data_IF_903981443442
#
_entry.id   IF_903981443442
#
_cell.length_a   1.000
_cell.length_b   1.000
_cell.length_c   1.000
_cell.angle_alpha   90.00
_cell.angle_beta   90.00
_cell.angle_gamma   90.00
#
_symmetry.space_group_name_H-M   'P 1'
#
loop_
_entity.id
_entity.type
_entity.pdbx_description
1 polymer ?
#
# COMPACT_ATOMS: atom_id res chain seq x y z
N UNK A 1 -20.65 5.89 -84.64
CA UNK A 1 -21.32 5.74 -83.14
C UNK A 1 -21.01 4.78 -82.04
N UNK A 2 -20.34 4.86 -81.24
CA UNK A 2 -20.24 4.12 -79.60
C UNK A 2 -19.94 4.92 -78.62
N UNK A 3 -20.59 4.40 -77.66
CA UNK A 3 -20.46 5.54 -76.72
C UNK A 3 -19.82 4.73 -75.72
N UNK A 4 -18.47 5.00 -75.17
CA UNK A 4 -18.05 4.61 -74.04
C UNK A 4 -18.11 5.71 -72.50
N UNK A 5 -18.68 5.84 -71.38
CA UNK A 5 -19.38 6.11 -70.21
C UNK A 5 -18.15 6.35 -69.12
N UNK A 6 -17.97 7.11 -68.48
CA UNK A 6 -17.24 7.44 -67.18
C UNK A 6 -17.00 6.36 -66.24
N UNK A 7 -15.94 6.21 -65.76
CA UNK A 7 -16.08 5.58 -64.23
C UNK A 7 -15.92 6.64 -63.24
N UNK A 8 -16.91 6.03 -62.11
CA UNK A 8 -16.87 6.91 -60.79
C UNK A 8 -16.25 6.28 -60.03
N UNK A 9 -15.54 7.17 -59.32
CA UNK A 9 -14.53 7.36 -58.25
C UNK A 9 -15.40 7.02 -56.87
N UNK A 10 -15.05 5.69 -56.28
CA UNK A 10 -16.10 5.40 -55.39
C UNK A 10 -15.24 5.71 -53.94
N UNK A 11 -15.18 6.62 -52.98
CA UNK A 11 -14.58 6.79 -51.76
C UNK A 11 -15.31 6.41 -51.03
N UNK A 12 -14.61 5.58 -49.66
CA UNK A 12 -15.30 4.81 -48.97
C UNK A 12 -14.77 5.89 -47.41
N UNK A 13 -16.28 6.35 -47.61
CA UNK A 13 -16.44 7.26 -46.13
C UNK A 13 -16.60 5.63 -45.33
N UNK A 14 -15.67 5.53 -44.59
CA UNK A 14 -15.50 4.70 -42.75
C UNK A 14 -14.94 5.19 -41.98
N UNK A 15 -15.49 5.90 -41.61
CA UNK A 15 -14.54 6.49 -39.45
C UNK A 15 -15.90 7.00 -38.95
N UNK A 16 -17.09 7.19 -38.29
CA UNK A 16 -17.67 8.09 -37.86
C UNK A 16 -18.90 7.41 -36.66
N UNK A 17 -18.08 6.76 -36.16
CA UNK A 17 -19.18 5.78 -34.72
C UNK A 17 -18.24 5.09 -33.89
N UNK A 18 -17.02 5.69 -34.16
CA UNK A 18 -16.35 4.92 -32.46
C UNK A 18 -15.51 6.28 -31.15
N UNK A 19 -15.97 7.10 -31.30
CA UNK A 19 -15.22 7.76 -30.45
C UNK A 19 -15.48 7.77 -29.18
N UNK A 20 -16.37 7.04 -28.17
CA UNK A 20 -17.16 7.20 -27.30
C UNK A 20 -16.56 5.85 -26.18
N UNK A 21 -16.99 4.78 -27.44
CA UNK A 21 -16.04 3.36 -26.48
C UNK A 21 -14.60 3.49 -26.15
N UNK A 22 -13.51 4.04 -27.53
CA UNK A 22 -12.60 4.13 -26.94
C UNK A 22 -12.31 4.94 -26.07
N UNK A 23 -12.67 6.07 -25.75
CA UNK A 23 -12.43 6.71 -24.86
C UNK A 23 -12.76 6.15 -23.24
N UNK A 24 -14.13 5.53 -23.04
CA UNK A 24 -14.24 4.50 -21.88
C UNK A 24 -13.40 3.34 -21.69
N UNK A 25 -12.78 2.92 -22.29
CA UNK A 25 -11.96 1.94 -22.11
C UNK A 25 -10.43 2.44 -21.65
N UNK A 26 -9.69 3.98 -22.25
CA UNK A 26 -8.95 4.27 -22.04
C UNK A 26 -8.90 5.09 -20.43
N UNK A 27 -10.50 5.39 -19.95
CA UNK A 27 -10.51 5.85 -18.39
C UNK A 27 -10.11 4.42 -17.21
N UNK A 28 -11.15 3.23 -17.90
CA UNK A 28 -10.94 2.09 -17.38
C UNK A 28 -9.41 1.38 -17.43
N UNK A 29 -8.42 1.60 -18.24
CA UNK A 29 -7.17 1.00 -17.97
C UNK A 29 -6.34 2.07 -16.75
N UNK A 30 -6.74 3.62 -16.93
CA UNK A 30 -5.90 4.18 -16.18
C UNK A 30 -5.83 3.57 -14.81
N UNK A 31 -7.02 3.17 -14.06
CA UNK A 31 -7.52 3.23 -12.59
C UNK A 31 -6.79 1.68 -12.32
N UNK A 32 -6.03 0.67 -12.80
CA UNK A 32 -5.73 -0.18 -12.91
C UNK A 32 -4.19 -0.48 -12.32
N UNK A 33 -3.23 0.51 -13.46
CA UNK A 33 -2.07 1.26 -12.54
C UNK A 33 -1.58 1.12 -11.67
N UNK A 34 -2.56 1.95 -10.78
CA UNK A 34 -1.86 2.08 -9.69
C UNK A 34 -1.78 1.73 -8.49
N UNK A 35 -3.06 0.49 -8.34
CA UNK A 35 -3.32 -0.42 -7.14
C UNK A 35 -1.66 -1.21 -7.79
N UNK A 36 -1.23 -1.67 -8.46
CA UNK A 36 -0.42 -2.69 -8.95
C UNK A 36 0.89 -2.19 -8.67
N UNK A 37 1.16 -0.83 -8.49
CA UNK A 37 2.60 -0.43 -8.04
C UNK A 37 2.52 -0.59 -6.68
N UNK A 38 1.89 -0.22 -5.97
CA UNK A 38 1.73 -0.12 -4.24
C UNK A 38 1.86 -1.70 -3.81
N UNK A 39 1.27 -2.75 -4.46
CA UNK A 39 1.21 -3.95 -4.18
C UNK A 39 2.65 -4.89 -4.30
N UNK A 40 3.29 -4.16 -5.41
CA UNK A 40 4.44 -4.85 -5.96
C UNK A 40 5.81 -4.11 -4.38
N UNK A 41 5.46 -2.90 -3.81
CA UNK A 41 6.40 -2.44 -3.32
C UNK A 41 6.36 -3.60 -1.67
N UNK A 42 5.36 -3.79 -1.24
CA UNK A 42 4.63 -4.94 0.06
C UNK A 42 5.20 -5.86 -0.28
N UNK A 43 5.60 -6.64 -1.10
CA UNK A 43 5.91 -7.97 -1.32
C UNK A 43 7.16 -8.47 -0.28
N UNK A 44 6.83 -9.16 0.33
CA UNK A 44 7.94 -10.26 0.87
C UNK A 44 8.16 -9.86 2.38
N UNK A 45 9.28 -10.05 3.02
CA UNK A 45 9.58 -9.63 4.74
C UNK A 45 9.75 -8.20 5.16
N UNK A 46 9.09 -8.44 6.20
CA UNK A 46 9.34 -7.04 7.01
C UNK A 46 9.29 -7.05 8.51
N UNK A 47 10.39 -6.26 8.96
CA UNK A 47 10.29 -6.34 10.45
C UNK A 47 9.96 -4.88 10.98
N UNK A 48 8.81 -5.67 11.87
CA UNK A 48 8.19 -4.03 12.25
C UNK A 48 8.45 -3.81 14.23
N UNK A 49 9.06 -2.77 14.68
CA UNK A 49 9.22 -2.05 15.76
C UNK A 49 8.39 -1.43 16.24
N UNK A 50 8.16 -0.73 17.55
CA UNK A 50 7.43 0.04 17.65
C UNK A 50 7.88 1.38 17.76
N UNK A 51 7.09 2.28 16.77
CA UNK A 51 7.37 3.62 16.46
C UNK A 51 8.07 4.60 16.96
N UNK A 52 8.90 4.66 17.69
CA UNK A 52 9.52 5.53 18.47
C UNK A 52 9.42 7.08 18.79
N UNK A 53 8.95 7.64 19.31
CA UNK A 53 9.19 9.42 19.49
C UNK A 53 10.46 9.96 18.54
N UNK A 54 11.62 9.59 19.11
CA UNK A 54 13.00 9.38 18.50
C UNK A 54 12.90 9.01 17.03
N UNK A 55 12.63 7.70 16.85
CA UNK A 55 12.05 7.34 15.22
C UNK A 55 11.74 7.78 14.37
N UNK A 56 10.53 8.56 14.73
CA UNK A 56 10.05 9.51 14.11
C UNK A 56 10.48 10.91 13.68
N UNK A 57 11.17 11.39 14.67
CA UNK A 57 11.78 12.65 15.05
C UNK A 57 13.50 12.62 13.84
N UNK A 58 13.51 11.40 13.65
CA UNK A 58 14.88 10.95 12.87
C UNK A 58 14.50 11.00 11.11
N UNK A 59 13.66 10.37 11.02
CA UNK A 59 12.68 10.11 9.96
C UNK A 59 11.81 11.43 8.99
N UNK A 60 11.42 12.20 9.89
CA UNK A 60 10.81 13.35 9.58
C UNK A 60 11.97 14.64 9.41
N UNK A 61 13.39 14.67 9.78
CA UNK A 61 14.40 14.81 9.67
C UNK A 61 14.85 15.12 8.41
N UNK A 62 15.33 13.40 8.23
CA UNK A 62 15.57 12.79 7.18
C UNK A 62 14.91 12.91 5.23
N UNK A 63 13.32 13.44 6.12
CA UNK A 63 12.41 13.54 4.98
C UNK A 63 12.28 15.36 4.17
N UNK A 64 12.34 15.77 5.39
CA UNK A 64 12.10 17.43 5.20
C UNK A 64 13.34 18.51 5.32
N UNK A 65 14.72 17.36 6.04
CA UNK A 65 15.71 18.53 6.23
C UNK A 65 15.57 19.50 7.53
N UNK A 66 16.18 20.47 7.50
CA UNK A 66 16.21 21.88 8.15
C UNK A 66 15.07 22.36 8.37
N UNK A 67 13.83 21.92 7.53
CA UNK A 67 12.41 22.64 7.13
C UNK A 67 11.80 22.02 7.80
N UNK A 68 11.99 20.94 8.86
CA UNK A 68 11.11 20.24 9.91
C UNK A 68 10.22 21.75 10.18
N UNK A 69 8.55 21.28 10.31
CA UNK A 69 7.85 22.06 11.21
C UNK A 69 8.73 21.93 12.72
N UNK A 70 7.90 23.17 13.01
CA UNK A 70 8.29 23.00 14.72
C UNK A 70 7.35 22.27 15.94
N UNK A 71 6.66 21.17 15.22
CA UNK A 71 5.74 20.04 16.11
C UNK A 71 6.14 19.05 16.46
N UNK A 72 7.87 18.70 16.69
CA UNK A 72 8.33 17.85 16.62
C UNK A 72 8.37 17.66 18.25
N UNK A 73 8.30 18.91 18.89
CA UNK A 73 8.74 19.06 20.46
C UNK A 73 8.43 18.08 21.46
N UNK A 74 7.02 17.08 21.23
CA UNK A 74 5.98 16.57 22.06
C UNK A 74 5.59 15.23 21.54
N UNK A 75 6.26 14.65 21.34
CA UNK A 75 5.87 13.24 20.96
C UNK A 75 5.57 12.39 22.29
N UNK A 76 3.97 12.61 22.64
CA UNK A 76 4.17 11.74 23.52
C UNK A 76 4.35 10.28 23.52
N UNK A 77 5.00 9.39 24.42
CA UNK A 77 5.22 8.21 24.22
C UNK A 77 3.86 7.07 24.40
N UNK A 78 4.06 6.48 23.32
CA UNK A 78 3.25 5.61 23.08
C UNK A 78 3.09 3.88 23.46
N UNK A 79 2.28 3.41 24.21
CA UNK A 79 2.08 2.00 24.78
C UNK A 79 3.17 1.38 24.19
N UNK A 80 3.03 1.26 23.00
CA UNK A 80 3.83 -0.08 22.54
C UNK A 80 5.18 0.22 22.72
N UNK A 81 5.87 1.82 22.79
CA UNK A 81 7.12 2.28 23.27
C UNK A 81 7.53 1.52 24.42
N UNK A 82 6.61 0.97 25.00
CA UNK A 82 7.18 0.40 26.38
C UNK A 82 7.27 -1.24 26.16
N UNK A 83 7.19 -1.82 25.59
CA UNK A 83 7.86 -3.48 24.85
C UNK A 83 8.84 -3.07 23.77
N UNK A 84 9.61 -4.39 24.67
CA UNK A 84 10.40 -4.64 23.04
C UNK A 84 10.42 -5.60 22.55
N UNK A 85 9.32 -5.58 21.58
CA UNK A 85 8.90 -6.12 20.64
C UNK A 85 9.01 -6.04 18.84
N UNK A 86 8.88 -7.05 18.72
CA UNK A 86 9.69 -7.30 16.89
C UNK A 86 8.64 -8.28 16.43
N UNK A 87 7.95 -7.83 15.15
CA UNK A 87 7.08 -8.38 14.68
C UNK A 87 7.86 -8.68 13.05
N UNK A 88 7.30 -9.94 12.90
CA UNK A 88 7.85 -10.43 11.11
C UNK A 88 6.63 -10.26 10.94
N UNK A 89 6.68 -9.43 9.75
CA UNK A 89 5.37 -9.34 8.57
C UNK A 89 6.02 -9.74 7.12
N UNK A 90 5.01 -10.59 6.45
CA UNK A 90 5.87 -10.90 5.54
C UNK A 90 4.28 -11.18 4.19
N UNK A 91 4.60 -10.16 3.55
CA UNK A 91 3.23 -10.74 2.03
C UNK A 91 3.88 -11.17 1.38
N UNK A 92 4.17 -12.41 1.38
CA UNK A 92 3.72 -13.91 0.72
C UNK A 92 2.97 -13.45 -0.98
N UNK A 93 1.88 -13.15 -0.72
CA UNK A 93 1.67 -12.78 -2.14
C UNK A 93 0.73 -11.79 -2.10
N UNK A 94 -0.09 -11.45 -2.89
CA UNK A 94 -1.32 -10.75 -3.23
C UNK A 94 -2.23 -10.72 -2.36
N UNK A 95 -2.41 -11.54 -2.01
CA UNK A 95 -3.90 -12.40 -1.35
C UNK A 95 -3.08 -13.08 0.03
N UNK A 96 -2.24 -13.21 0.48
CA UNK A 96 -2.02 -14.08 1.33
C UNK A 96 -0.71 -13.39 2.47
N UNK A 97 -0.86 -13.04 3.56
CA UNK A 97 0.09 -12.13 4.66
C UNK A 97 0.48 -12.80 5.65
N UNK A 98 1.38 -13.40 6.38
CA UNK A 98 1.91 -13.55 7.22
C UNK A 98 2.26 -12.65 8.51
N UNK A 99 2.12 -12.92 10.08
CA UNK A 99 2.39 -12.13 10.50
C UNK A 99 3.16 -13.07 11.78
N UNK A 100 4.50 -12.93 12.45
CA UNK A 100 5.03 -13.66 13.71
C UNK A 100 5.21 -12.50 14.82
N UNK A 101 5.45 -13.37 15.62
CA UNK A 101 5.98 -12.49 17.05
C UNK A 101 8.12 -13.10 16.84
N UNK A 102 8.51 -12.46 17.66
CA UNK A 102 9.88 -12.58 17.52
C UNK A 102 10.28 -13.67 18.21
N UNK A 103 9.52 -14.31 19.08
CA UNK A 103 9.87 -14.90 20.37
C UNK A 103 9.33 -16.28 19.80
N UNK A 104 8.94 -16.86 18.83
CA UNK A 104 8.94 -17.97 17.70
C UNK A 104 7.88 -18.76 18.07
N UNK A 105 6.62 -17.69 18.58
CA UNK A 105 5.83 -18.61 18.27
C UNK A 105 4.79 -18.45 16.95
N UNK A 106 4.17 -19.20 16.71
CA UNK A 106 3.18 -19.81 15.40
C UNK A 106 3.04 -18.86 14.90
N UNK A 107 3.08 -18.48 13.29
CA UNK A 107 2.60 -17.08 12.68
C UNK A 107 1.29 -16.66 12.33
N UNK A 108 0.54 -16.39 12.34
CA UNK A 108 -0.66 -16.08 12.13
C UNK A 108 -0.79 -15.76 10.65
N UNK A 109 -1.48 -16.77 9.71
CA UNK A 109 -1.65 -16.04 8.21
C UNK A 109 -3.23 -15.73 8.43
N UNK A 110 -2.86 -14.80 7.24
CA UNK A 110 -4.40 -13.93 6.85
C UNK A 110 -4.77 -14.27 5.12
N UNK A 111 -5.77 -13.39 4.97
CA UNK A 111 -5.78 -12.90 3.72
C UNK A 111 -5.73 -11.42 4.04
N UNK A 112 -5.26 -10.44 2.99
CA UNK A 112 -5.04 -8.88 2.43
C UNK A 112 -5.63 -8.33 1.39
N UNK A 113 -6.00 -7.15 1.28
CA UNK A 113 -6.02 -6.60 0.17
C UNK A 113 -6.03 -4.85 0.12
N UNK A 114 -5.58 -4.19 -0.41
CA UNK A 114 -5.74 -2.80 -0.23
C UNK A 114 -7.32 -2.28 -0.78
N UNK A 115 -7.99 -1.63 0.12
CA UNK A 115 -9.33 -0.70 0.14
C UNK A 115 -8.85 0.12 -0.22
N UNK A 116 -7.87 0.98 0.25
CA UNK A 116 -7.74 2.63 -0.21
C UNK A 116 -6.35 2.86 -0.43
N UNK A 117 -6.00 4.20 -1.63
CA UNK A 117 -4.72 4.69 -1.75
C UNK A 117 -4.66 5.89 -1.73
N UNK A 118 -3.42 6.47 -1.51
CA UNK A 118 -3.33 7.94 -0.91
C UNK A 118 -1.66 8.35 -1.19
N UNK A 119 -1.40 9.66 -1.64
CA UNK A 119 -0.36 9.76 -2.05
C UNK A 119 1.05 9.26 -1.54
N UNK A 120 0.99 9.30 0.11
CA UNK A 120 1.86 8.65 0.81
C UNK A 120 1.44 7.27 1.70
N UNK A 121 0.77 6.69 0.95
CA UNK A 121 0.60 5.06 1.51
C UNK A 121 -0.92 5.07 1.41
N UNK A 122 -1.30 3.86 2.04
CA UNK A 122 -2.64 2.96 1.92
C UNK A 122 -3.15 2.45 2.92
N UNK A 123 -4.67 1.99 2.43
CA UNK A 123 -5.06 1.23 4.11
C UNK A 123 -5.41 -0.35 3.24
N UNK A 124 -4.70 -1.02 4.25
CA UNK A 124 -4.96 -2.58 3.95
C UNK A 124 -5.93 -2.95 5.16
N UNK A 125 -7.25 -3.59 4.37
CA UNK A 125 -7.95 -4.87 5.06
C UNK A 125 -6.94 -6.46 5.59
N UNK A 126 -7.15 -6.77 6.66
CA UNK A 126 -6.48 -7.91 6.46
C UNK A 126 -7.67 -8.60 7.52
N UNK A 127 -7.93 -10.01 7.05
CA UNK A 127 -8.63 -10.81 7.67
C UNK A 127 -7.85 -12.56 7.96
N UNK A 128 -7.90 -12.48 9.09
CA UNK A 128 -7.38 -13.84 10.40
C UNK A 128 -8.79 -15.04 10.58
N UNK A 129 -8.04 -15.97 10.69
CA UNK A 129 -9.29 -16.95 11.31
C UNK A 129 -8.79 -16.42 13.08
N UNK A 130 -10.26 -16.40 13.17
CA UNK A 130 -10.45 -15.70 14.87
C UNK A 130 -10.46 -17.02 15.36
N UNK A 131 -11.17 -17.42 17.01
CA UNK A 131 -10.90 -17.92 18.10
C UNK A 131 -11.85 -19.20 17.88
N UNK A 132 -13.02 -19.13 17.02
CA UNK A 132 -13.54 -20.48 16.46
C UNK A 132 -13.05 -20.50 15.01
N UNK A 133 -13.09 -22.08 14.48
CA UNK A 133 -12.97 -22.28 13.23
C UNK A 133 -13.54 -21.52 12.00
N UNK A 134 -15.21 -21.05 12.86
CA UNK A 134 -15.76 -20.65 11.67
C UNK A 134 -15.60 -19.08 11.43
N UNK A 135 -15.01 -18.36 12.84
CA UNK A 135 -15.13 -17.11 13.26
C UNK A 135 -13.77 -16.19 12.69
N UNK A 136 -13.86 -15.42 10.96
CA UNK A 136 -13.23 -14.47 10.92
C UNK A 136 -12.85 -13.43 11.53
N UNK A 137 -11.93 -13.07 11.80
CA UNK A 137 -11.09 -11.32 12.22
C UNK A 137 -10.76 -10.51 11.01
N UNK A 138 -11.54 -9.44 11.41
CA UNK A 138 -11.57 -8.61 10.32
C UNK A 138 -10.84 -7.34 11.00
N UNK A 139 -9.89 -6.72 10.22
CA UNK A 139 -9.39 -5.40 11.00
C UNK A 139 -8.85 -4.66 9.72
N UNK A 140 -8.18 -3.33 9.84
CA UNK A 140 -7.81 -2.40 9.06
C UNK A 140 -6.80 -2.00 9.02
N UNK A 141 -5.64 -1.35 8.77
CA UNK A 141 -4.40 -1.02 8.98
C UNK A 141 -4.14 0.21 7.47
N UNK A 142 -3.73 1.13 8.27
CA UNK A 142 -3.30 2.26 8.07
C UNK A 142 -1.77 2.29 7.72
N UNK A 143 -1.32 1.97 6.30
CA UNK A 143 0.09 1.89 5.86
C UNK A 143 0.45 3.30 5.42
N UNK A 144 1.49 4.11 5.90
CA UNK A 144 2.52 5.02 5.61
C UNK A 144 3.71 4.69 4.93
N UNK A 145 4.25 4.96 3.74
CA UNK A 145 5.36 4.27 3.07
C UNK A 145 5.69 5.12 3.17
N UNK A 146 7.65 4.49 3.84
CA UNK A 146 8.66 5.55 3.46
C UNK A 146 9.28 5.52 2.18
N UNK A 147 8.80 6.17 1.08
CA UNK A 147 9.88 6.26 -0.12
C UNK A 147 11.09 6.89 -0.30
N UNK A 148 12.22 6.48 -0.89
CA UNK A 148 13.40 7.16 -0.96
C UNK A 148 13.86 6.75 -2.37
N UNK A 149 14.00 8.03 -3.18
CA UNK A 149 14.58 7.82 -4.62
C UNK A 149 13.39 6.82 -5.34
N UNK A 150 12.27 6.93 -4.98
CA UNK A 150 11.17 5.96 -5.59
C UNK A 150 11.26 4.57 -5.22
N UNK A 151 11.72 4.27 -4.21
CA UNK A 151 11.63 3.25 -3.55
C UNK A 151 11.13 2.71 -1.65
N UNK A 152 10.57 1.59 -1.46
CA UNK A 152 10.19 1.67 0.09
C UNK A 152 11.08 0.98 0.42
N UNK A 153 11.70 1.56 1.50
CA UNK A 153 12.56 1.64 2.69
C UNK A 153 12.18 0.74 3.73
N UNK A 154 10.80 1.42 4.23
CA UNK A 154 10.16 1.45 5.09
C UNK A 154 8.21 1.78 5.03
N UNK A 155 7.47 1.03 6.49
CA UNK A 155 6.48 1.99 6.17
C UNK A 155 5.99 1.88 7.23
N UNK A 156 5.15 3.11 8.11
CA UNK A 156 4.44 3.06 9.63
C UNK A 156 3.17 2.15 8.87
N UNK A 157 2.66 1.14 10.07
CA UNK A 157 1.27 0.37 10.01
C UNK A 157 0.82 1.12 11.50
N UNK A 158 -0.86 1.52 11.28
CA UNK A 158 -2.00 1.76 12.00
C UNK A 158 -2.75 1.10 12.24
N UNK A 159 -3.46 0.57 13.08
CA UNK A 159 -4.64 -0.46 13.11
C UNK A 159 -6.07 1.20 12.67
N UNK A 160 -6.93 1.05 11.87
CA UNK A 160 -8.01 2.18 11.82
C UNK A 160 -9.31 2.06 13.29
N UNK A 161 -9.40 3.11 13.83
CA UNK A 161 -9.56 3.09 14.96
C UNK A 161 -9.37 2.57 15.85
N UNK A 162 -8.11 2.43 16.13
CA UNK A 162 -7.36 2.30 17.59
C UNK A 162 -6.95 3.39 18.24
N UNK A 163 -6.73 3.77 19.80
CA UNK A 163 -6.23 4.53 20.45
C UNK A 163 -5.21 4.90 20.01
N UNK A 164 -5.32 6.39 19.91
CA UNK A 164 -3.84 6.90 19.24
C UNK A 164 -2.84 6.34 20.17
N UNK A 165 -3.05 6.36 21.41
CA UNK A 165 -1.74 6.20 22.75
C UNK A 165 -1.41 4.38 22.44
N UNK A 166 -2.31 3.81 21.80
CA UNK A 166 -1.53 2.54 21.38
C UNK A 166 -0.11 2.65 20.91
N UNK A 167 -0.12 3.40 19.67
CA UNK A 167 0.83 4.21 18.89
C UNK A 167 0.47 3.14 17.32
N UNK A 168 2.14 3.11 17.08
CA UNK A 168 1.84 2.45 15.30
C UNK A 168 3.40 1.62 15.36
N UNK A 169 3.39 1.32 14.40
CA UNK A 169 4.71 -0.39 13.94
C UNK A 169 5.67 0.34 13.14
N UNK A 170 6.49 0.51 12.96
CA UNK A 170 7.63 1.21 11.66
C UNK A 170 8.12 -0.45 11.46
N UNK A 171 7.66 -0.74 10.04
CA UNK A 171 8.51 -2.26 9.29
C UNK A 171 9.98 -1.26 8.94
N UNK A 172 10.46 -2.35 8.71
CA UNK A 172 11.63 -2.03 7.55
C UNK A 172 12.02 -3.40 6.77
N UNK A 173 12.89 -3.43 6.15
CA UNK A 173 13.41 -4.58 5.53
C UNK A 173 14.16 -5.18 6.49
N UNK A 174 14.41 -6.61 6.50
CA UNK A 174 15.61 -7.25 7.40
C UNK A 174 16.46 -7.29 6.96
N UNK A 175 17.60 -6.78 7.52
CA UNK A 175 18.94 -6.32 7.32
C UNK A 175 19.38 -7.95 7.06
N UNK A 176 19.86 -7.85 5.81
CA UNK A 176 20.83 -9.19 5.43
C UNK A 176 22.26 -9.36 6.17
N UNK A 177 22.41 -9.69 7.24
CA UNK A 177 23.46 -10.05 8.07
C UNK A 177 23.88 -10.93 7.42
#
# INVERSE_FOLDING_TARGET
>A
MNNLRPRRFMVFRFIEKFPLAAFLLLTMFSAIGCQSRTVGHLLGRWEGRPDTAAGRAERDAERYGDTAPPTVSQLSKTDWENYDLVVSLEFVDRERIELALSDGSEPVAGEWSIISTSPIGCTIEVDTAGESPESRVRRQFQLELDERDGVCVGFTMREVGADRQLGALYFRRPSNE
#
